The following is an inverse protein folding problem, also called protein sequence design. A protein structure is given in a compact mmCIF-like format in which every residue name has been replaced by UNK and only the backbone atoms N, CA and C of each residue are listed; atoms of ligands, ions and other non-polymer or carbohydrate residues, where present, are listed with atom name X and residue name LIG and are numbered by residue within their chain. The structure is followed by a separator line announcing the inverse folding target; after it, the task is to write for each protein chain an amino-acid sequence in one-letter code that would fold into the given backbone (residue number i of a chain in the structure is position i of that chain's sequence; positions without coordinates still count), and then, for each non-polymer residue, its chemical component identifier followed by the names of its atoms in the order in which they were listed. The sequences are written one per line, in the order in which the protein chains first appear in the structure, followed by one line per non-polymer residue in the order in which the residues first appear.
data_IF_946210223347
#
_entry.id   IF_946210223347
#
_cell.length_a   1.000
_cell.length_b   1.000
_cell.length_c   1.000
_cell.angle_alpha   90.00
_cell.angle_beta   90.00
_cell.angle_gamma   90.00
#
_symmetry.space_group_name_H-M   'P 1'
#
loop_
_entity.id
_entity.type
_entity.pdbx_description
1 polymer ?
#
# COMPACT_ATOMS: atom_id res chain seq x y z
N UNK A 1 -2.96 8.94 -8.62
CA UNK A 1 -3.02 8.18 -7.44
C UNK A 1 -4.07 7.71 -6.52
N UNK A 2 -3.82 8.75 -5.65
CA UNK A 2 -4.68 8.36 -4.20
C UNK A 2 -5.88 8.37 -4.08
N UNK A 3 -6.86 9.41 -5.18
CA UNK A 3 -7.91 8.92 -5.33
C UNK A 3 -8.73 7.53 -5.70
N UNK A 4 -7.62 7.18 -7.03
CA UNK A 4 -8.15 5.31 -6.69
C UNK A 4 -7.95 4.49 -5.63
N UNK A 5 -7.22 4.93 -4.48
CA UNK A 5 -7.04 3.87 -3.55
C UNK A 5 -8.14 4.24 -3.02
N UNK A 6 -8.61 5.55 -2.58
CA UNK A 6 -9.62 5.43 -1.33
C UNK A 6 -10.78 4.91 -2.48
N UNK A 7 -10.89 4.95 -3.47
CA UNK A 7 -12.34 4.47 -4.22
C UNK A 7 -12.58 2.72 -4.23
N UNK A 8 -11.02 1.78 -4.07
CA UNK A 8 -11.08 1.02 -4.11
C UNK A 8 -11.15 0.29 -2.99
N UNK A 9 -10.89 0.98 -1.85
CA UNK A 9 -11.26 0.84 0.11
C UNK A 9 -12.64 0.59 0.01
N UNK A 10 -13.55 1.63 -0.24
CA UNK A 10 -15.03 1.21 -0.36
C UNK A 10 -15.53 0.41 -1.13
N UNK A 11 -15.01 -0.43 -1.89
CA UNK A 11 -15.25 -1.66 -3.00
C UNK A 11 -15.17 -2.87 -1.89
N UNK A 12 -16.13 -3.87 -2.08
CA UNK A 12 -16.01 -4.66 -0.84
C UNK A 12 -14.83 -6.01 -2.05
N UNK A 13 -14.02 -5.45 -2.73
CA UNK A 13 -13.39 -6.32 -3.60
C UNK A 13 -12.36 -7.31 -2.80
N UNK A 14 -12.24 -8.72 -2.68
CA UNK A 14 -11.20 -9.99 -2.35
C UNK A 14 -10.79 -10.64 -2.86
N UNK A 15 -9.24 -11.39 -3.20
CA UNK A 15 -8.63 -12.02 -4.27
C UNK A 15 -8.06 -11.13 -5.30
N UNK A 16 -8.12 -9.72 -5.07
CA UNK A 16 -7.51 -8.84 -6.30
C UNK A 16 -6.08 -8.51 -5.98
N UNK A 17 -5.10 -8.31 -7.03
CA UNK A 17 -3.89 -8.04 -6.80
C UNK A 17 -3.73 -6.21 -7.17
N UNK A 18 -3.26 -5.55 -6.21
CA UNK A 18 -2.99 -4.21 -6.18
C UNK A 18 -1.44 -4.11 -6.37
N UNK A 19 -1.55 -2.80 -7.53
CA UNK A 19 0.05 -2.68 -8.44
C UNK A 19 -0.08 -1.24 -7.75
N UNK A 20 1.31 -0.60 -6.31
CA UNK A 20 1.40 0.57 -6.35
C UNK A 20 2.47 1.34 -6.84
N UNK A 21 2.77 2.15 -7.39
CA UNK A 21 4.19 2.55 -7.64
C UNK A 21 4.14 4.53 -7.00
N UNK A 22 5.54 4.35 -5.99
CA UNK A 22 5.28 5.41 -5.54
C UNK A 22 5.09 5.79 -4.51
N UNK A 23 3.87 4.81 -3.58
CA UNK A 23 2.64 5.54 -3.23
C UNK A 23 2.95 6.18 -2.08
N UNK A 24 4.27 6.81 -1.14
CA UNK A 24 4.57 7.37 -0.22
C UNK A 24 5.14 8.55 -0.60
N UNK A 25 5.90 8.96 -2.00
CA UNK A 25 5.87 10.16 -2.65
C UNK A 25 5.22 11.65 -1.93
N UNK A 26 5.95 12.35 -1.62
CA UNK A 26 5.18 13.45 -1.20
C UNK A 26 4.73 13.20 -0.09
N UNK A 27 4.42 12.26 0.82
CA UNK A 27 3.52 12.35 2.35
C UNK A 27 4.74 13.07 3.48
N UNK A 28 3.64 13.49 4.16
CA UNK A 28 4.33 13.71 5.66
C UNK A 28 4.42 12.37 6.38
N UNK A 29 5.34 12.00 7.16
CA UNK A 29 5.70 10.92 7.66
C UNK A 29 4.58 10.58 8.50
N UNK A 30 3.77 11.48 9.24
CA UNK A 30 2.06 11.20 9.45
C UNK A 30 1.10 10.37 9.04
N UNK A 31 1.15 10.96 7.76
CA UNK A 31 0.54 10.50 6.85
C UNK A 31 0.80 8.95 5.82
N UNK A 32 2.22 8.87 5.68
CA UNK A 32 2.85 7.36 5.21
C UNK A 32 2.18 6.60 6.42
N UNK A 33 2.55 6.71 7.53
CA UNK A 33 1.47 5.71 8.64
C UNK A 33 0.76 5.23 8.81
N UNK A 34 -0.97 6.19 8.24
CA UNK A 34 -2.07 6.00 7.96
C UNK A 34 -2.27 5.53 6.44
N UNK A 35 -1.13 5.67 5.06
CA UNK A 35 -1.26 5.14 3.90
C UNK A 35 -1.26 3.68 4.12
N UNK A 36 0.04 3.14 5.23
CA UNK A 36 0.41 1.73 5.40
C UNK A 36 -0.04 0.86 6.00
N UNK A 37 -1.20 1.35 7.35
CA UNK A 37 -2.13 1.03 8.12
C UNK A 37 -3.59 0.18 7.02
N UNK A 38 -3.56 1.34 6.13
CA UNK A 38 -4.71 1.06 5.38
C UNK A 38 -4.29 0.07 3.84
N UNK A 39 -3.02 -0.54 3.61
CA UNK A 39 -2.39 -1.30 2.56
C UNK A 39 -2.79 -2.43 3.38
N UNK A 40 -2.20 -2.86 4.91
CA UNK A 40 -2.18 -3.72 5.59
C UNK A 40 -3.96 -4.01 5.84
N UNK A 41 -4.70 -3.61 6.00
CA UNK A 41 -6.12 -3.56 6.11
C UNK A 41 -7.03 -3.96 4.27
N UNK A 42 -6.50 -3.66 3.10
CA UNK A 42 -6.52 -3.97 2.43
C UNK A 42 -6.15 -5.57 2.07
N UNK A 43 -4.91 -5.72 2.17
CA UNK A 43 -4.33 -7.27 2.48
C UNK A 43 -5.03 -8.13 3.25
N UNK A 44 -5.29 -7.71 4.91
CA UNK A 44 -6.08 -8.14 5.56
C UNK A 44 -7.40 -9.06 4.77
N UNK A 45 -8.11 -7.94 4.07
CA UNK A 45 -9.30 -8.71 3.21
C UNK A 45 -9.17 -9.55 2.15
N UNK A 46 -7.89 -9.81 2.34
CA UNK A 46 -7.38 -11.37 1.32
C UNK A 46 -7.37 -11.12 0.26
N UNK A 47 -6.08 -9.59 -0.34
CA UNK A 47 -5.88 -8.97 -1.21
C UNK A 47 -4.12 -9.31 -1.11
N UNK A 48 -3.87 -9.08 -2.96
CA UNK A 48 -2.03 -9.12 -2.57
C UNK A 48 -1.87 -8.12 -2.88
N UNK A 49 -0.90 -7.30 -2.51
CA UNK A 49 -0.16 -6.05 -2.43
C UNK A 49 1.29 -6.17 -2.86
N UNK A 50 0.86 -5.24 -4.18
CA UNK A 50 2.86 -5.42 -4.92
C UNK A 50 2.83 -3.48 -4.93
N UNK A 51 4.22 -3.31 -4.15
CA UNK A 51 4.55 -1.71 -3.74
C UNK A 51 5.76 -1.59 -4.50
N UNK A 52 6.16 -0.81 -5.17
CA UNK A 52 7.37 -0.48 -5.63
C UNK A 52 7.84 0.86 -4.71
N UNK A 53 8.73 1.11 -4.07
CA UNK A 53 9.44 1.81 -3.43
C UNK A 53 10.61 2.04 -2.52
N UNK A 54 11.30 3.00 -2.34
CA UNK A 54 12.16 3.43 -1.75
C UNK A 54 11.93 4.08 -0.35
N UNK A 55 11.00 4.66 0.44
CA UNK A 55 11.29 4.23 1.78
C UNK A 55 11.10 3.32 2.64
N UNK A 56 12.01 3.41 3.43
CA UNK A 56 12.60 2.49 4.74
C UNK A 56 11.78 2.20 5.52
N UNK A 57 10.55 2.89 6.02
CA UNK A 57 9.22 2.51 6.89
C UNK A 57 8.33 1.19 6.19
N UNK A 58 8.52 1.80 4.54
CA UNK A 58 7.73 0.73 4.06
C UNK A 58 8.36 -0.52 3.79
N UNK A 59 9.73 -0.04 3.74
CA UNK A 59 10.38 -1.70 3.10
C UNK A 59 10.43 -2.40 4.39
N UNK A 60 10.26 -1.83 5.27
CA UNK A 60 10.59 -2.79 6.81
C UNK A 60 9.13 -3.39 7.33
N UNK A 61 8.41 -2.75 6.69
CA UNK A 61 7.04 -3.00 7.15
C UNK A 61 6.49 -4.10 6.08
N UNK A 62 7.02 -4.76 4.74
CA UNK A 62 6.56 -5.17 3.88
C UNK A 62 6.94 -6.98 4.52
N UNK A 63 6.07 -7.87 4.02
CA UNK A 63 5.99 -9.37 4.39
C UNK A 63 6.93 -10.30 3.50
N UNK A 64 7.34 -9.17 2.05
CA UNK A 64 8.43 -9.97 1.13
C UNK A 64 9.33 -8.77 0.62
N UNK A 65 10.64 -8.39 0.83
CA UNK A 65 10.88 -7.37 -0.44
C UNK A 65 12.13 -8.01 -1.88
N UNK A 66 11.57 -7.58 -2.49
CA UNK A 66 12.48 -8.03 -3.60
C UNK A 66 13.51 -7.02 -4.40
N UNK A 67 14.51 -7.18 -4.25
CA UNK A 67 15.90 -6.01 -4.92
C UNK A 67 16.05 -6.19 -6.56
N UNK A 68 16.38 -5.15 -6.99
CA UNK A 68 16.62 -5.31 -8.40
C UNK A 68 17.55 -4.45 -8.75
#
# INVERSE_FOLDING_TARGET
QRIRLAAQLGSNLQGVCYILDEPTIGLHPRDNRMLLDTLGRLEGKGNTIVVVEHDEDTIRRAEHVIDL
#
